data_IF_309991507883
#
_entry.id   IF_309991507883
#
_cell.length_a   1.000
_cell.length_b   1.000
_cell.length_c   1.000
_cell.angle_alpha   90.00
_cell.angle_beta   90.00
_cell.angle_gamma   90.00
#
_symmetry.space_group_name_H-M   'P 1'
#
loop_
_entity.id
_entity.type
_entity.pdbx_description
1 polymer ?
#
# COMPACT_ATOMS: atom_id res chain seq x y z
N UNK A 1 11.10 -5.41 -8.08
CA UNK A 1 12.00 -3.86 -7.31
C UNK A 1 11.89 -5.03 -5.49
N UNK A 2 12.45 -5.33 -5.01
CA UNK A 2 12.25 -5.28 -3.56
C UNK A 2 12.44 -4.36 -2.57
N UNK A 3 11.04 -4.22 -2.06
CA UNK A 3 11.16 -2.42 -1.80
C UNK A 3 10.69 -2.81 -0.31
N UNK A 4 9.77 -4.18 -0.11
CA UNK A 4 9.12 -4.25 1.20
C UNK A 4 8.94 -5.69 1.44
N UNK A 5 8.05 -6.76 2.30
CA UNK A 5 7.60 -7.58 2.82
C UNK A 5 6.79 -8.59 1.41
N UNK A 6 5.74 -7.74 0.88
CA UNK A 6 5.04 -8.04 -0.47
C UNK A 6 5.52 -8.25 -1.15
N UNK A 7 6.52 -6.94 -1.64
CA UNK A 7 7.28 -7.15 -2.82
C UNK A 7 8.36 -8.24 -2.73
N UNK A 8 8.61 -8.89 -1.68
CA UNK A 8 9.68 -10.08 -1.30
C UNK A 8 8.98 -10.74 -1.29
N UNK A 9 8.06 -11.10 -1.24
CA UNK A 9 7.26 -12.55 -1.35
C UNK A 9 6.46 -12.68 -2.37
N UNK A 10 6.45 -11.64 -3.37
CA UNK A 10 5.21 -11.96 -4.68
C UNK A 10 6.56 -12.39 -5.63
N UNK A 11 8.03 -11.70 -5.14
CA UNK A 11 9.25 -12.48 -5.64
C UNK A 11 9.72 -13.48 -5.49
N UNK A 12 9.45 -13.94 -4.32
CA UNK A 12 9.51 -15.92 -4.15
C UNK A 12 8.47 -16.12 -4.72
N UNK A 13 7.09 -15.77 -4.62
CA UNK A 13 5.94 -16.64 -5.55
C UNK A 13 6.53 -16.91 -7.29
N UNK A 14 6.75 -15.90 -7.85
CA UNK A 14 6.84 -15.43 -9.25
C UNK A 14 8.51 -16.76 -9.76
N UNK A 15 8.80 -17.34 -8.57
CA UNK A 15 10.42 -18.12 -9.18
C UNK A 15 9.41 -19.45 -9.03
N UNK A 16 8.37 -20.16 -8.88
CA UNK A 16 7.66 -20.83 -9.18
C UNK A 16 7.53 -21.26 -10.68
N UNK A 17 7.22 -19.69 -11.49
CA UNK A 17 6.32 -20.12 -12.75
C UNK A 17 7.96 -19.72 -13.55
N UNK A 18 8.76 -18.55 -13.29
CA UNK A 18 9.92 -18.27 -13.89
C UNK A 18 10.95 -18.05 -13.52
N UNK A 19 11.90 -17.74 -14.47
CA UNK A 19 12.92 -16.92 -13.91
C UNK A 19 12.62 -15.57 -12.98
N UNK A 20 13.37 -15.48 -11.96
CA UNK A 20 13.08 -14.17 -11.51
C UNK A 20 14.48 -13.44 -11.00
N UNK A 21 14.36 -12.00 -11.01
CA UNK A 21 15.69 -11.10 -11.21
C UNK A 21 15.27 -10.09 -10.26
N UNK A 22 15.68 -9.93 -9.03
CA UNK A 22 15.73 -8.78 -7.84
C UNK A 22 17.01 -8.17 -8.71
N UNK A 23 16.18 -6.38 -8.80
CA UNK A 23 17.24 -5.81 -9.65
C UNK A 23 17.53 -4.62 -8.82
N UNK A 24 16.76 -4.42 -7.96
CA UNK A 24 17.60 -3.32 -6.59
C UNK A 24 16.39 -3.74 -5.52
N UNK A 25 17.29 -3.51 -4.47
CA UNK A 25 16.54 -4.08 -3.09
C UNK A 25 17.28 -3.16 -1.60
N UNK A 26 16.19 -2.73 -1.26
CA UNK A 26 16.28 -1.70 0.43
C UNK A 26 16.33 -2.79 1.44
N UNK A 27 16.00 -4.17 1.14
CA UNK A 27 16.06 -5.24 2.89
C UNK A 27 17.07 -4.80 3.58
N UNK A 28 18.78 -4.32 3.03
CA UNK A 28 19.79 -4.48 4.11
C UNK A 28 19.35 -3.07 5.46
N UNK A 29 18.75 -2.05 4.90
CA UNK A 29 18.31 -1.29 5.44
C UNK A 29 16.96 -0.87 5.91
N UNK A 30 16.29 -2.03 6.03
CA UNK A 30 14.98 -2.69 6.70
C UNK A 30 13.71 -2.02 5.75
N UNK A 31 13.77 -1.42 4.57
CA UNK A 31 12.63 -1.41 3.66
C UNK A 31 13.01 0.10 4.10
N UNK A 32 13.52 1.41 4.47
CA UNK A 32 13.24 2.41 5.03
C UNK A 32 12.97 3.45 3.92
N UNK A 33 13.41 3.05 2.92
CA UNK A 33 13.02 3.38 1.59
C UNK A 33 12.98 2.75 0.66
N UNK A 34 12.04 3.59 -0.80
CA UNK A 34 12.25 2.43 -2.24
C UNK A 34 13.69 2.70 -2.92
N UNK A 35 13.88 1.57 -3.42
CA UNK A 35 15.27 1.35 -4.44
C UNK A 35 15.35 2.42 -5.29
N UNK A 36 16.66 3.35 -5.84
CA UNK A 36 16.97 3.52 -7.02
C UNK A 36 17.06 2.67 -7.90
N UNK A 37 16.06 2.87 -9.51
CA UNK A 37 15.69 1.79 -10.11
C UNK A 37 16.38 2.61 -11.94
N UNK A 38 16.74 4.03 -11.93
CA UNK A 38 17.14 4.67 -12.77
C UNK A 38 17.48 3.98 -13.75
N UNK A 39 18.61 3.56 -13.49
CA UNK A 39 20.23 2.63 -14.19
C UNK A 39 20.02 1.36 -14.50
N UNK A 40 18.57 1.11 -13.92
CA UNK A 40 18.10 -0.82 -14.59
C UNK A 40 18.13 -0.72 -15.74
N UNK A 41 18.91 -1.46 -16.70
CA UNK A 41 18.30 -2.12 -17.89
C UNK A 41 16.97 -3.14 -18.04
N UNK A 42 16.11 -2.88 -18.30
CA UNK A 42 15.18 -3.68 -18.09
C UNK A 42 14.99 -4.96 -19.50
N UNK A 43 15.10 -6.16 -19.13
CA UNK A 43 14.84 -6.88 -20.21
C UNK A 43 14.89 -8.13 -19.12
N UNK A 44 13.55 -8.33 -19.46
CA UNK A 44 11.96 -9.12 -19.21
C UNK A 44 10.50 -9.27 -19.37
N UNK A 45 10.04 -10.02 -19.14
CA UNK A 45 8.47 -10.07 -19.55
C UNK A 45 7.69 -8.94 -18.87
N UNK A 46 8.08 -8.59 -17.78
CA UNK A 46 7.63 -7.38 -17.05
C UNK A 46 8.19 -7.06 -15.83
N UNK A 47 8.16 -6.18 -15.72
CA UNK A 47 8.91 -5.44 -13.89
C UNK A 47 7.72 -5.42 -13.07
N UNK A 48 7.78 -5.64 -12.02
CA UNK A 48 7.22 -5.65 -11.42
C UNK A 48 7.36 -4.84 -9.77
N UNK A 49 6.78 -4.09 -9.41
CA UNK A 49 6.64 -2.94 -8.05
C UNK A 49 5.47 -2.93 -7.24
N UNK A 50 5.92 -2.94 -5.44
CA UNK A 50 4.47 -2.54 -4.55
C UNK A 50 4.67 -1.06 -4.62
N UNK A 51 3.44 -0.38 -4.96
CA UNK A 51 3.28 1.04 -5.07
C UNK A 51 3.67 1.45 -3.93
N UNK A 52 2.88 1.00 -2.27
CA UNK A 52 3.00 1.20 -1.40
C UNK A 52 3.53 0.14 -0.25
N UNK A 53 4.31 0.32 0.57
CA UNK A 53 4.55 -1.08 1.45
C UNK A 53 4.21 -0.96 2.74
N UNK A 54 3.08 -1.43 2.77
CA UNK A 54 2.19 -1.47 4.13
C UNK A 54 2.91 -1.57 5.23
N UNK A 55 3.48 -2.39 5.36
CA UNK A 55 4.23 -2.82 6.55
C UNK A 55 5.50 -1.78 6.94
N UNK A 56 6.06 -1.33 5.88
CA UNK A 56 7.34 -0.44 6.24
C UNK A 56 7.16 1.36 6.36
N UNK A 57 6.07 1.64 5.74
CA UNK A 57 5.58 2.91 5.55
C UNK A 57 6.14 3.48 4.66
N UNK A 58 6.47 3.01 3.61
CA UNK A 58 7.06 3.72 2.25
C UNK A 58 6.61 3.40 1.19
N UNK A 59 6.12 4.72 -0.52
CA UNK A 59 5.60 4.44 -1.41
C UNK A 59 6.54 5.09 -2.32
N UNK A 60 6.38 4.35 -3.39
CA UNK A 60 6.68 4.84 -4.62
C UNK A 60 6.19 6.66 -4.93
N UNK A 61 7.02 7.30 -5.40
CA UNK A 61 7.21 8.85 -5.18
C UNK A 61 6.82 9.00 -6.94
N UNK A 62 8.23 8.43 -7.87
CA UNK A 62 8.01 8.57 -9.29
C UNK A 62 7.97 6.78 -9.00
N UNK A 63 7.32 6.48 -10.46
CA UNK A 63 6.88 5.36 -11.06
C UNK A 63 8.58 5.31 -11.74
N UNK A 64 9.41 3.84 -11.80
CA UNK A 64 10.02 3.48 -12.65
C UNK A 64 9.78 3.57 -14.32
N UNK A 65 10.79 4.21 -15.33
CA UNK A 65 10.74 4.16 -16.70
C UNK A 65 11.12 2.70 -16.91
N UNK A 66 10.19 1.89 -17.42
CA UNK A 66 10.37 0.56 -18.32
C UNK A 66 10.47 0.51 -19.36
N UNK A 67 10.28 1.11 -19.85
CA UNK A 67 10.23 1.58 -21.78
C UNK A 67 9.41 0.53 -21.95
N UNK A 68 9.62 -0.48 -22.64
CA UNK A 68 8.78 -1.32 -23.97
C UNK A 68 8.31 -1.95 -22.65
N UNK A 69 9.22 -2.63 -22.01
CA UNK A 69 8.86 -3.76 -20.52
C UNK A 69 7.45 -3.27 -19.68
N UNK A 70 6.23 -4.39 -19.81
CA UNK A 70 4.90 -4.00 -18.96
C UNK A 70 5.55 -3.78 -17.42
N UNK A 71 4.87 -2.59 -16.88
CA UNK A 71 5.02 -2.49 -15.63
C UNK A 71 3.97 -3.46 -14.96
N UNK A 72 4.27 -4.16 -13.37
CA UNK A 72 2.98 -5.15 -13.07
C UNK A 72 3.00 -4.03 -11.80
N UNK A 73 1.70 -3.63 -11.29
CA UNK A 73 1.59 -3.24 -9.60
C UNK A 73 0.50 -3.73 -8.81
N UNK A 74 1.47 -4.19 -7.80
CA UNK A 74 0.97 -4.01 -6.32
C UNK A 74 0.14 -2.55 -5.66
N UNK A 75 -0.68 -2.01 -6.27
CA UNK A 75 -1.53 -1.10 -5.70
C UNK A 75 -2.23 -1.32 -4.31
N UNK A 76 -2.25 -2.67 -3.27
CA UNK A 76 -3.48 -2.76 -2.65
C UNK A 76 -3.68 -1.72 -1.67
N UNK A 77 -2.79 -1.44 -1.17
CA UNK A 77 -2.32 -0.41 -0.12
C UNK A 77 -2.49 0.91 -0.15
N UNK A 78 -2.57 1.79 -1.89
CA UNK A 78 -3.00 3.22 -1.95
C UNK A 78 -3.39 3.28 -3.11
N UNK A 79 -4.27 2.18 -3.87
CA UNK A 79 -5.44 2.54 -4.83
C UNK A 79 -6.18 3.63 -4.66
N UNK A 80 -6.55 4.26 -4.86
CA UNK A 80 -7.67 5.70 -5.34
C UNK A 80 -7.13 6.60 -3.96
N UNK A 81 -6.24 6.26 -3.49
CA UNK A 81 -5.71 7.54 -2.64
C UNK A 81 -5.20 8.70 -2.71
N UNK A 82 -4.28 8.43 -3.83
CA UNK A 82 -4.00 9.74 -4.85
C UNK A 82 -3.93 9.44 -6.01
N UNK A 83 -3.91 10.85 -7.30
CA UNK A 83 -3.83 10.01 -8.62
C UNK A 83 -3.12 9.27 -9.03
N UNK A 84 -3.20 8.31 -9.87
CA UNK A 84 -2.15 7.49 -10.89
C UNK A 84 -2.57 7.29 -12.39
N UNK A 85 -1.53 7.55 -13.04
CA UNK A 85 -2.00 7.38 -14.35
C UNK A 85 -1.82 6.01 -15.02
N UNK A 86 -2.76 5.19 -14.88
CA UNK A 86 -3.19 4.19 -15.26
C UNK A 86 -2.05 3.73 -16.76
N UNK A 87 -2.16 4.78 -18.03
CA UNK A 87 -1.72 4.28 -18.72
C UNK A 87 0.17 3.91 -18.65
N UNK A 88 0.82 4.36 -17.47
CA UNK A 88 1.94 4.03 -17.53
C UNK A 88 2.31 2.46 -16.92
N UNK A 89 1.06 1.62 -16.67
CA UNK A 89 1.56 -0.01 -16.21
C UNK A 89 0.60 -0.64 -17.26
N UNK A 90 1.38 -2.15 -17.30
CA UNK A 90 0.93 -2.96 -18.16
C UNK A 90 -0.66 -3.61 -17.32
N UNK A 91 -0.01 -3.88 -15.76
CA UNK A 91 -1.05 -4.37 -15.34
C UNK A 91 -1.15 -3.41 -13.78
N UNK A 92 -2.27 -3.37 -13.16
CA UNK A 92 -2.04 -2.75 -11.61
C UNK A 92 -3.43 -4.07 -10.98
N UNK A 93 -2.71 -4.35 -9.73
CA UNK A 93 -3.76 -5.15 -8.73
C UNK A 93 -3.76 -4.35 -7.63
N UNK A 94 -5.23 -4.47 -7.13
CA UNK A 94 -5.52 -4.55 -5.42
C UNK A 94 -6.57 -5.33 -5.05
N UNK A 95 -6.00 -5.85 -4.07
CA UNK A 95 -6.89 -5.86 -3.00
C UNK A 95 -8.46 -5.22 -2.39
N UNK A 96 -9.71 -5.42 -2.25
CA UNK A 96 -10.59 -4.36 -2.20
C UNK A 96 -10.55 -3.70 -0.67
N UNK A 97 -9.93 -5.22 0.25
CA UNK A 97 -9.93 -4.51 1.69
C UNK A 97 -9.31 -3.74 2.60
N UNK A 98 -8.80 -2.69 1.83
CA UNK A 98 -7.65 -1.42 2.47
C UNK A 98 -8.54 -0.40 1.54
N UNK A 99 -8.51 0.22 0.80
CA UNK A 99 -9.70 1.09 0.20
C UNK A 99 -10.63 1.06 -0.88
N UNK A 100 -11.16 0.15 -0.99
CA UNK A 100 -12.04 -0.23 -2.10
C UNK A 100 -13.84 -0.80 -1.41
N UNK A 101 -13.42 -1.59 -0.42
CA UNK A 101 -14.52 -2.67 0.35
C UNK A 101 -14.17 -3.83 1.01
N UNK A 102 -14.34 -5.18 1.48
CA UNK A 102 -14.56 -5.54 2.02
C UNK A 102 -13.58 -6.72 1.48
N UNK A 103 -12.90 -7.80 1.95
CA UNK A 103 -12.03 -8.95 1.83
C UNK A 103 -12.82 -9.35 1.01
N UNK A 104 -12.18 -10.36 -0.20
CA UNK A 104 -12.43 -11.45 -1.07
C UNK A 104 -12.85 -10.85 -2.30
N UNK A 105 -12.27 -9.83 -2.65
CA UNK A 105 -12.27 -9.06 -4.07
C UNK A 105 -11.19 -8.65 -4.33
N UNK A 106 -10.16 -8.65 -5.83
CA UNK A 106 -9.42 -8.20 -5.84
C UNK A 106 -9.88 -7.44 -7.63
N UNK A 107 -9.52 -6.13 -7.31
CA UNK A 107 -9.40 -5.56 -8.70
C UNK A 107 -8.26 -6.12 -9.54
N UNK A 108 -8.51 -6.24 -10.66
CA UNK A 108 -7.28 -6.05 -11.93
C UNK A 108 -7.47 -5.29 -13.05
N UNK A 109 -6.76 -4.03 -13.14
CA UNK A 109 -6.33 -3.22 -14.51
C UNK A 109 -5.66 -3.96 -15.15
N UNK A 110 -5.68 -4.47 -16.64
CA UNK A 110 -5.19 -5.28 -17.65
C UNK A 110 -5.01 -3.83 -18.54
N UNK A 111 -3.85 -3.62 -19.28
CA UNK A 111 -3.98 -3.41 -20.43
C UNK A 111 -4.35 -4.22 -21.73
N UNK A 112 -5.04 -4.00 -22.38
CA UNK A 112 -5.43 -4.24 -23.72
C UNK A 112 -4.41 -5.32 -24.03
N UNK A 113 -3.73 -5.04 -24.87
CA UNK A 113 -2.86 -5.74 -25.40
C UNK A 113 -1.63 -7.08 -24.79
N UNK A 114 -2.41 -6.91 -23.64
CA UNK A 114 -1.60 -7.71 -22.73
C UNK A 114 -2.47 -9.11 -22.89
N UNK A 115 -3.89 -9.01 -22.96
CA UNK A 115 -5.23 -10.25 -23.07
C UNK A 115 -4.62 -10.80 -23.68
N UNK A 116 -4.40 -12.37 -23.46
CA UNK A 116 -4.52 -13.45 -24.16
C UNK A 116 -2.95 -13.75 -24.40
N UNK A 117 -2.08 -13.49 -23.50
CA UNK A 117 -0.41 -13.65 -23.35
C UNK A 117 -0.11 -14.69 -22.50
N UNK A 118 -1.46 -15.49 -22.10
CA UNK A 118 -1.14 -15.95 -20.59
C UNK A 118 -0.63 -17.19 -21.09
N UNK A 119 0.31 -18.46 -20.36
CA UNK A 119 0.54 -19.66 -21.13
C UNK A 119 -0.19 -20.58 -20.82
N UNK A 120 0.48 -21.66 -21.39
CA UNK A 120 -1.16 -22.48 -22.37
C UNK A 120 -1.31 -23.37 -20.91
N UNK A 121 -0.66 -23.52 -19.74
CA UNK A 121 -1.00 -24.46 -18.91
C UNK A 121 -1.36 -23.10 -17.42
N UNK A 122 -2.15 -21.78 -18.36
CA UNK A 122 -2.72 -20.94 -16.97
C UNK A 122 -4.41 -21.11 -16.96
N UNK A 123 -4.27 -21.96 -15.95
CA UNK A 123 -5.68 -22.09 -15.08
C UNK A 123 -6.83 -21.06 -15.86
N UNK A 124 -7.98 -21.47 -16.26
CA UNK A 124 -8.83 -20.98 -16.88
C UNK A 124 -9.43 -19.68 -16.13
N UNK A 125 -9.58 -20.29 -14.81
CA UNK A 125 -10.19 -18.50 -13.92
C UNK A 125 -8.69 -17.55 -13.52
N UNK A 126 -7.49 -17.92 -14.21
CA UNK A 126 -6.83 -16.97 -13.64
C UNK A 126 -6.59 -16.45 -15.47
N UNK A 127 -7.10 -16.61 -16.58
CA UNK A 127 -6.66 -16.02 -18.12
C UNK A 127 -7.66 -15.03 -17.69
N UNK A 128 -6.81 -13.95 -17.93
CA UNK A 128 -7.65 -12.23 -17.82
C UNK A 128 -8.95 -12.24 -19.48
N UNK A 129 -7.92 -12.79 -20.42
CA UNK A 129 -8.90 -12.82 -21.49
C UNK A 129 -10.51 -12.99 -21.21
N UNK A 130 -10.43 -14.29 -20.70
CA UNK A 130 -11.44 -15.32 -20.44
C UNK A 130 -12.75 -14.13 -19.50
N UNK A 131 -11.72 -13.65 -18.60
CA UNK A 131 -12.53 -13.20 -17.37
C UNK A 131 -13.15 -11.74 -18.08
N UNK A 132 -12.09 -11.10 -19.03
CA UNK A 132 -12.87 -9.84 -19.42
C UNK A 132 -13.79 -10.17 -20.50
N UNK A 133 -13.76 -11.28 -21.32
CA UNK A 133 -14.57 -11.83 -22.36
C UNK A 133 -16.00 -12.06 -21.34
N UNK A 134 -15.88 -12.14 -20.29
CA UNK A 134 -17.15 -13.09 -19.39
C UNK A 134 -17.62 -11.99 -18.41
N UNK A 135 -16.69 -10.26 -18.51
CA UNK A 135 -17.46 -9.58 -17.68
C UNK A 135 -16.97 -9.58 -16.06
N UNK A 136 -15.68 -10.35 -16.00
CA UNK A 136 -15.70 -10.86 -14.84
C UNK A 136 -16.26 -11.89 -13.58
N UNK A 137 -17.36 -12.43 -14.88
CA UNK A 137 -18.47 -13.53 -14.69
C UNK A 137 -18.64 -14.84 -14.50
N UNK A 138 -17.15 -15.34 -15.06
CA UNK A 138 -16.39 -16.47 -15.66
C UNK A 138 -17.05 -17.77 -14.94
N UNK A 139 -17.36 -17.30 -13.17
CA UNK A 139 -17.56 -18.17 -12.60
C UNK A 139 -19.20 -17.25 -11.53
N UNK A 140 -19.68 -18.03 -10.81
CA UNK A 140 -20.45 -16.93 -9.98
C UNK A 140 -19.51 -16.42 -9.17
N UNK A 141 -19.44 -14.62 -9.13
CA UNK A 141 -18.91 -13.88 -8.79
C UNK A 141 -19.30 -13.80 -7.03
N UNK A 142 -18.65 -12.86 -6.15
CA UNK A 142 -18.72 -12.49 -5.07
C UNK A 142 -19.58 -10.99 -5.03
N UNK A 143 -20.90 -11.50 -5.51
CA UNK A 143 -21.84 -10.15 -5.83
C UNK A 143 -21.71 -9.21 -4.62
N UNK A 144 -21.82 -9.60 -3.49
CA UNK A 144 -21.64 -8.76 -1.87
C UNK A 144 -20.32 -8.35 -1.78
N UNK A 145 -19.54 -8.22 -2.00
CA UNK A 145 -18.41 -7.61 -2.27
C UNK A 145 -18.18 -6.99 -3.00
N UNK A 146 -19.04 -7.09 -4.38
CA UNK A 146 -18.90 -6.02 -5.44
C UNK A 146 -20.06 -4.85 -5.49
N UNK A 147 -21.41 -5.31 -4.66
CA UNK A 147 -21.73 -4.16 -4.08
C UNK A 147 -21.29 -3.29 -3.42
N UNK A 148 -20.45 -3.58 -2.43
CA UNK A 148 -19.93 -2.94 -1.45
C UNK A 148 -18.60 -2.15 -1.88
N UNK A 149 -18.24 -2.54 -3.17
CA UNK A 149 -17.25 -1.83 -3.98
C UNK A 149 -18.06 -0.68 -4.45
N UNK A 150 -18.77 -0.88 -5.20
CA UNK A 150 -19.74 0.22 -5.73
C UNK A 150 -19.66 1.00 -4.49
N UNK A 151 -20.80 0.86 -3.85
CA UNK A 151 -20.64 2.01 -2.62
C UNK A 151 -19.84 2.44 -2.19
N UNK A 152 -18.88 2.13 -2.05
CA UNK A 152 -17.02 2.65 -1.64
C UNK A 152 -16.60 3.67 -2.91
N UNK A 153 -17.25 3.21 -4.50
CA UNK A 153 -16.71 4.02 -5.15
C UNK A 153 -17.84 5.34 -5.67
N UNK A 154 -19.07 5.08 -4.95
CA UNK A 154 -20.14 5.96 -5.00
C UNK A 154 -19.72 7.05 -4.43
N UNK A 155 -19.28 6.75 -2.80
CA UNK A 155 -18.91 7.35 -1.76
C UNK A 155 -17.70 8.31 -2.08
N UNK A 156 -16.43 7.51 -2.91
CA UNK A 156 -15.25 8.32 -3.19
C UNK A 156 -15.81 9.61 -4.46
N UNK A 157 -16.81 9.72 -5.30
CA UNK A 157 -17.40 10.43 -5.88
C UNK A 157 -17.84 11.37 -5.27
N UNK A 158 -18.83 11.17 -4.35
CA UNK A 158 -19.89 11.91 -3.89
C UNK A 158 -18.80 13.00 -3.09
N UNK A 159 -17.04 12.57 -2.63
CA UNK A 159 -16.36 13.49 -1.77
C UNK A 159 -15.48 14.21 -3.23
N UNK A 160 -15.76 14.19 -4.26
CA UNK A 160 -15.23 14.61 -5.49
C UNK A 160 -13.58 14.23 -5.83
N UNK A 161 -14.10 12.61 -5.67
CA UNK A 161 -13.35 12.00 -6.00
C UNK A 161 -11.87 12.06 -5.46
N UNK A 162 -10.61 11.37 -6.39
CA UNK A 162 -9.12 10.76 -6.17
C UNK A 162 -8.82 12.01 -5.77
N UNK A 163 -8.66 13.37 -6.62
CA UNK A 163 -8.04 14.67 -6.57
C UNK A 163 -8.71 14.83 -5.03
N UNK A 164 -9.69 15.17 -4.34
CA UNK A 164 -10.28 15.58 -3.22
C UNK A 164 -10.06 14.55 -2.24
N UNK A 165 -9.94 13.73 -2.21
CA UNK A 165 -9.87 12.65 -1.00
C UNK A 165 -8.12 12.39 -1.16
N UNK A 166 -7.22 13.13 -2.15
CA UNK A 166 -6.21 12.72 -2.22
C UNK A 166 -5.44 13.67 -1.12
N UNK A 167 -6.18 15.55 -1.28
CA UNK A 167 -5.41 16.12 -0.30
C UNK A 167 -5.77 16.20 1.14
N UNK A 168 -7.07 15.37 1.65
CA UNK A 168 -7.84 15.11 2.73
C UNK A 168 -6.38 14.02 3.17
N UNK A 169 -5.92 12.92 2.37
CA UNK A 169 -4.90 12.19 2.84
C UNK A 169 -3.19 12.73 2.89
N UNK A 170 -2.83 13.99 2.05
CA UNK A 170 -1.89 14.74 2.38
C UNK A 170 -2.10 15.27 3.35
N UNK A 171 -3.05 15.80 4.13
CA UNK A 171 -3.66 16.65 5.59
C UNK A 171 -3.23 15.88 6.55
N UNK A 172 -3.63 14.56 6.43
CA UNK A 172 -3.76 13.66 7.41
C UNK A 172 -2.23 13.57 7.79
N UNK A 173 -1.82 12.91 6.40
CA UNK A 173 -0.19 12.18 6.74
C UNK A 173 0.68 13.19 7.15
N UNK A 174 0.49 14.59 6.73
CA UNK A 174 1.03 15.54 7.38
C UNK A 174 1.28 15.89 8.78
N UNK A 175 -0.23 15.69 9.26
CA UNK A 175 -0.70 16.05 11.09
C UNK A 175 0.16 15.37 11.87
N UNK A 176 0.28 13.67 11.18
CA UNK A 176 1.04 12.57 11.87
C UNK A 176 2.06 12.59 11.94
N UNK A 177 2.63 12.93 10.82
CA UNK A 177 4.64 12.89 10.26
C UNK A 177 4.64 14.45 11.54
N UNK A 178 4.11 15.68 10.82
CA UNK A 178 4.85 16.68 11.47
C UNK A 178 5.01 16.48 13.57
N UNK A 179 4.60 15.53 13.79
CA UNK A 179 3.85 15.02 15.25
C UNK A 179 5.08 14.26 15.54
N UNK A 180 5.54 13.63 14.36
CA UNK A 180 6.47 12.61 14.68
C UNK A 180 8.15 13.04 15.06
N UNK A 181 7.99 14.10 13.61
CA UNK A 181 9.43 14.61 13.51
C UNK A 181 9.32 15.61 14.29
N UNK A 182 8.78 16.08 14.96
CA UNK A 182 8.56 17.23 16.24
C UNK A 182 9.20 16.64 17.48
N UNK A 183 8.65 14.85 17.88
CA UNK A 183 8.71 14.46 18.65
C UNK A 183 10.65 13.84 19.53
N UNK A 184 10.16 14.17 20.55
CA UNK A 184 11.59 13.28 21.78
C UNK A 184 11.60 12.05 21.66
N UNK A 185 10.75 11.82 21.36
CA UNK A 185 9.90 10.00 21.67
C UNK A 185 9.99 9.03 20.75
N UNK A 186 9.36 10.14 19.51
CA UNK A 186 8.19 8.92 18.52
C UNK A 186 9.59 9.09 17.30
N UNK A 187 9.63 8.43 16.07
CA UNK A 187 10.77 8.05 15.26
C UNK A 187 9.89 7.80 14.10
N UNK A 188 9.58 7.96 12.75
CA UNK A 188 9.55 7.54 11.53
C UNK A 188 10.23 6.47 11.83
N UNK A 189 9.74 5.23 10.61
CA UNK A 189 10.77 4.64 10.07
C UNK A 189 10.82 4.16 8.51
N UNK A 190 10.12 4.92 7.97
CA UNK A 190 10.44 5.22 6.60
C UNK A 190 11.20 6.57 6.54
N UNK A 191 12.43 7.03 5.40
CA UNK A 191 13.02 7.77 5.33
C UNK A 191 11.62 9.07 4.76
N UNK A 192 12.17 10.16 4.77
CA UNK A 192 10.84 11.28 4.67
C UNK A 192 10.26 11.37 3.45
N UNK A 193 11.12 11.47 2.17
CA UNK A 193 10.93 11.46 1.12
C UNK A 193 10.35 10.41 0.71
N UNK A 194 10.17 8.88 0.95
CA UNK A 194 9.51 7.81 0.72
C UNK A 194 8.36 7.83 1.63
N UNK A 195 7.90 8.50 2.11
CA UNK A 195 7.05 8.20 3.30
C UNK A 195 5.65 7.81 3.19
N UNK A 196 4.83 6.92 3.39
CA UNK A 196 3.43 6.80 2.28
C UNK A 196 2.56 7.50 3.45
N UNK A 197 1.32 8.13 2.33
CA UNK A 197 0.17 8.75 2.91
C UNK A 197 -0.90 7.89 3.76
N UNK A 198 -0.54 6.29 3.01
CA UNK A 198 -1.73 5.17 3.87
C UNK A 198 -1.35 4.62 5.20
N UNK A 199 0.07 4.57 5.31
CA UNK A 199 1.03 3.77 6.60
C UNK A 199 1.59 4.31 7.23
N UNK A 200 1.93 4.89 8.06
CA UNK A 200 2.54 5.58 9.10
C UNK A 200 3.06 4.66 9.82
N UNK A 201 4.26 4.44 9.71
CA UNK A 201 5.10 3.40 10.79
C UNK A 201 5.73 4.35 12.07
N UNK A 202 5.68 4.19 12.60
CA UNK A 202 6.58 4.64 13.53
C UNK A 202 7.10 3.88 15.18
N UNK A 203 8.13 4.21 15.56
CA UNK A 203 8.75 3.32 16.83
C UNK A 203 9.18 4.35 18.00
N UNK A 204 9.64 3.86 19.38
CA UNK A 204 10.00 5.10 20.43
C UNK A 204 11.97 4.72 20.58
N UNK A 205 12.17 3.57 20.17
CA UNK A 205 13.48 2.94 20.13
C UNK A 205 13.68 2.02 21.07
N UNK A 206 12.25 1.78 21.87
CA UNK A 206 11.72 0.30 23.36
C UNK A 206 10.78 -0.32 23.09
N UNK A 207 11.15 -1.41 23.08
CA UNK A 207 10.11 -2.05 22.74
C UNK A 207 8.85 -2.38 23.93
N UNK A 208 9.67 -2.21 25.15
CA UNK A 208 8.18 -2.21 26.21
C UNK A 208 7.66 -0.72 25.95
N UNK A 209 8.34 0.12 25.29
CA UNK A 209 7.37 1.95 25.66
C UNK A 209 6.58 1.47 24.60
N UNK A 210 6.89 1.23 23.22
CA UNK A 210 6.00 0.42 22.28
C UNK A 210 4.64 0.16 22.67
N UNK A 211 4.88 -1.01 23.53
CA UNK A 211 4.15 -1.77 23.72
C UNK A 211 3.04 -0.84 25.18
N UNK A 212 4.21 -0.07 25.70
CA UNK A 212 3.21 0.91 26.93
C UNK A 212 2.34 1.94 26.43
N UNK A 213 2.63 2.67 24.72
CA UNK A 213 2.19 3.55 24.07
C UNK A 213 0.60 2.54 23.31
N UNK A 214 0.91 1.46 22.96
CA UNK A 214 0.26 0.99 22.43
C UNK A 214 -1.40 0.84 23.45
N UNK A 215 -0.81 0.12 24.23
CA UNK A 215 -2.24 0.03 25.46
C UNK A 215 -3.24 1.55 26.23
N UNK A 216 -1.76 2.42 26.04
CA UNK A 216 -2.00 3.56 26.17
C UNK A 216 -3.09 4.58 25.72
N UNK A 217 -2.86 4.18 23.95
CA UNK A 217 -3.36 4.39 23.38
C UNK A 217 -4.87 3.62 22.70
N UNK A 218 -5.07 2.24 23.14
CA UNK A 218 -6.25 1.70 23.74
C UNK A 218 -7.35 1.88 24.27
N UNK A 219 -6.85 2.73 25.28
CA UNK A 219 -7.57 3.01 26.82
C UNK A 219 -8.02 4.56 26.07
N UNK A 220 -7.64 5.35 25.09
CA UNK A 220 -8.41 6.37 24.37
C UNK A 220 -9.03 6.03 23.24
N UNK A 221 -9.39 4.45 23.27
CA UNK A 221 -9.93 3.91 22.00
C UNK A 221 -9.68 4.02 20.48
N UNK A 222 -8.03 3.98 20.65
CA UNK A 222 -6.98 4.05 19.40
C UNK A 222 -6.84 2.37 19.33
N UNK A 223 -7.62 1.90 18.37
CA UNK A 223 -7.19 0.37 18.75
C UNK A 223 -6.24 0.04 16.96
N UNK A 224 -5.74 -1.04 17.17
CA UNK A 224 -4.84 -1.53 16.13
C UNK A 224 -3.57 -0.81 15.57
N UNK A 225 -2.96 -0.27 16.72
CA UNK A 225 -2.12 0.44 16.43
C UNK A 225 -0.50 -0.26 16.50
N UNK A 226 -0.53 -1.27 17.12
CA UNK A 226 0.40 -2.10 17.20
C UNK A 226 1.20 -2.54 15.57
N UNK A 227 2.25 -2.32 15.72
CA UNK A 227 3.16 -3.00 14.48
C UNK A 227 2.76 -4.03 14.00
N UNK A 228 3.70 -4.17 12.83
CA UNK A 228 3.91 -6.00 12.56
C UNK A 228 5.04 -6.28 12.86
N UNK A 229 5.20 -7.32 13.36
CA UNK A 229 6.07 -8.09 13.82
C UNK A 229 7.93 -8.35 13.08
N UNK A 230 7.86 -7.90 11.75
CA UNK A 230 8.96 -7.81 11.40
C UNK A 230 9.56 -6.61 11.60
N UNK A 231 8.67 -5.20 12.31
CA UNK A 231 9.00 -4.13 12.33
C UNK A 231 9.17 -3.75 14.01
N UNK A 232 8.34 -4.31 14.43
CA UNK A 232 7.60 -3.53 15.83
C UNK A 232 7.25 -1.97 15.53
N UNK A 233 7.20 -1.50 16.66
CA UNK A 233 6.86 -0.41 17.02
C UNK A 233 4.99 -0.23 16.97
N UNK A 234 4.75 0.86 16.30
CA UNK A 234 3.26 1.17 15.96
C UNK A 234 3.38 1.55 14.60
N UNK A 235 1.95 0.98 13.58
CA UNK A 235 1.95 1.75 12.56
C UNK A 235 0.24 2.19 12.72
N UNK A 236 0.08 3.26 12.35
CA UNK A 236 -1.26 3.95 11.99
C UNK A 236 -1.69 3.39 10.54
N UNK A 237 -2.77 2.49 9.99
CA UNK A 237 -3.45 2.59 8.65
C UNK A 237 -4.30 3.74 8.87
N UNK A 238 -4.10 4.53 7.85
CA UNK A 238 -4.77 5.74 7.72
C UNK A 238 -5.43 6.06 6.24
N UNK A 239 -6.38 4.95 6.07
CA UNK A 239 -6.97 4.38 4.55
C UNK A 239 -7.55 6.04 4.41
N UNK A 240 -8.90 6.14 3.39
CA UNK A 240 -9.24 6.82 2.81
C UNK A 240 -10.28 7.23 3.50
N UNK A 241 -11.01 6.38 4.24
CA UNK A 241 -12.27 6.64 5.17
C UNK A 241 -11.73 6.69 6.59
N UNK A 242 -10.50 6.57 6.43
CA UNK A 242 -10.24 7.51 8.07
C UNK A 242 -9.90 9.00 8.25
N UNK A 243 -11.19 9.18 9.44
CA UNK A 243 -11.36 10.74 9.00
C UNK A 243 -10.33 11.97 10.05
N UNK A 244 -9.97 12.90 9.51
CA UNK A 244 -8.81 13.72 9.92
C UNK A 244 -8.98 13.80 11.27
N UNK A 245 -10.62 14.18 11.82
CA UNK A 245 -10.69 13.72 13.24
C UNK A 245 -9.77 12.77 13.97
N UNK A 246 -9.76 11.50 13.64
CA UNK A 246 -9.15 10.25 14.14
C UNK A 246 -7.47 10.36 14.18
N UNK A 247 -7.13 10.81 12.84
CA UNK A 247 -5.30 11.54 12.99
C UNK A 247 -5.07 12.99 14.33
N UNK A 248 -5.57 13.51 14.28
CA UNK A 248 -6.43 14.39 15.48
C UNK A 248 -5.97 13.83 16.80
N UNK A 249 -7.38 12.87 16.66
CA UNK A 249 -7.04 12.35 17.95
C UNK A 249 -5.85 11.62 18.42
N UNK A 250 -5.29 10.72 17.83
CA UNK A 250 -3.79 9.98 17.45
C UNK A 250 -2.50 10.90 18.14
N UNK A 251 -2.86 12.28 17.50
CA UNK A 251 -1.74 13.38 17.34
C UNK A 251 -2.23 13.48 19.05
N UNK A 252 -2.84 13.57 19.45
CA UNK A 252 -3.16 14.73 21.22
C UNK A 252 -3.06 13.49 21.95
N UNK A 253 -3.12 12.26 21.64
CA UNK A 253 -2.29 11.06 22.44
C UNK A 253 -1.33 10.72 22.20
N UNK A 254 -0.61 11.04 21.50
CA UNK A 254 1.00 10.85 21.50
C UNK A 254 1.38 11.65 22.17
N UNK A 255 1.06 13.50 21.87
CA UNK A 255 1.98 14.51 22.78
C UNK A 255 1.66 14.04 24.07
N UNK A 256 0.26 13.79 24.80
CA UNK A 256 -0.09 13.64 26.46
C UNK A 256 1.02 12.38 26.77
N UNK A 257 1.16 11.21 25.51
CA UNK A 257 1.90 9.84 26.29
C UNK A 257 3.17 10.26 26.10
N UNK A 258 3.91 11.35 25.46
CA UNK A 258 5.11 12.29 25.31
C UNK A 258 5.56 12.86 26.63
N UNK A 259 5.09 13.79 26.72
CA UNK A 259 5.11 14.60 28.68
C UNK A 259 4.96 13.90 29.32
N UNK A 260 4.33 12.38 29.81
CA UNK A 260 4.28 11.90 30.77
C UNK A 260 5.50 10.94 30.88
N UNK A 261 6.20 10.78 29.65
CA UNK A 261 7.09 9.43 29.45
C UNK A 261 8.27 10.51 29.19
N UNK A 262 8.66 11.45 28.92
CA UNK A 262 10.00 11.86 28.49
C UNK A 262 10.89 12.07 29.21
#
# INVERSE_FOLDING_TARGET
VDSGNFAHLAAAEAKKYGDVRIVASSREENYTFVPDVSNVQWDADYAYITTNNTIYGTRYIELPDTGAVPLVADASSNILSEPMDVRKFGVIFAGAQKNIGPAGLCIVIVRHDLLGRERADCPKLLSWALQAKEDSMLNTPNTYGIYMAKLGFEWLKSLGGVEAIYRQNVEKAALLYDCIDQSKLFKACAQQEYRSLMNVTFLTGDADRDAAFVKYAAKQGLVNLKGHRNVGGMRASIYNAMPVAGVRKLVDVMNAFEKENA
#
